data_IF_335984029164
#
_entry.id   IF_335984029164
#
_cell.length_a   1.000
_cell.length_b   1.000
_cell.length_c   1.000
_cell.angle_alpha   90.00
_cell.angle_beta   90.00
_cell.angle_gamma   90.00
#
_symmetry.space_group_name_H-M   'P 1'
#
loop_
_entity.id
_entity.type
_entity.pdbx_description
1 polymer ?
#
# COMPACT_ATOMS: atom_id res chain seq x y z
N UNK A 1 2.71 5.71 24.59
CA UNK A 1 4.11 4.19 24.97
C UNK A 1 5.25 4.29 24.73
N UNK A 2 6.42 4.55 24.68
CA UNK A 2 7.85 4.56 24.66
C UNK A 2 8.11 2.85 25.40
N UNK A 3 9.20 2.78 24.14
CA UNK A 3 9.69 1.31 24.19
C UNK A 3 10.16 1.33 25.48
N UNK A 4 10.57 1.87 26.84
CA UNK A 4 10.65 1.64 28.01
C UNK A 4 9.31 1.16 28.86
N UNK A 5 8.15 1.79 27.98
CA UNK A 5 6.89 1.05 28.73
C UNK A 5 6.70 -0.21 28.02
N UNK A 6 7.08 -0.88 27.03
CA UNK A 6 7.39 -2.18 26.42
C UNK A 6 7.81 -3.22 27.36
N UNK A 7 7.52 -3.34 28.70
CA UNK A 7 8.51 -4.64 29.28
C UNK A 7 8.76 -5.42 29.37
N UNK A 8 9.41 -6.01 29.05
CA UNK A 8 10.32 -7.45 29.07
C UNK A 8 9.75 -8.43 28.06
N UNK A 9 9.28 -8.45 27.09
CA UNK A 9 8.72 -8.99 26.21
C UNK A 9 8.40 -7.99 24.97
N UNK A 10 9.52 -7.86 24.07
CA UNK A 10 8.86 -7.16 22.87
C UNK A 10 8.96 -7.91 21.55
N UNK A 11 8.60 -9.42 21.80
CA UNK A 11 8.78 -10.26 20.31
C UNK A 11 7.01 -9.84 19.95
N UNK A 12 5.98 -9.49 20.15
CA UNK A 12 5.07 -9.05 19.94
C UNK A 12 4.28 -8.26 20.63
N UNK A 13 3.76 -7.40 19.67
CA UNK A 13 3.06 -5.74 20.45
C UNK A 13 2.23 -6.04 19.89
N UNK A 14 0.84 -5.82 20.48
CA UNK A 14 -0.51 -5.41 20.17
C UNK A 14 -1.33 -4.28 20.27
N UNK A 15 -1.43 -3.31 19.46
CA UNK A 15 -2.58 -2.38 20.03
C UNK A 15 -4.19 -2.03 19.68
N UNK A 16 -4.34 -2.18 20.52
CA UNK A 16 -6.01 -2.38 20.69
C UNK A 16 -7.00 -0.94 20.52
N UNK A 17 -5.90 0.27 21.47
CA UNK A 17 -6.53 1.53 21.54
C UNK A 17 -5.93 2.32 21.07
N UNK A 18 -6.58 3.53 20.78
CA UNK A 18 -5.78 4.91 20.32
C UNK A 18 -4.65 5.20 21.07
N UNK A 19 -3.07 5.28 20.73
CA UNK A 19 -2.70 5.90 21.02
C UNK A 19 -0.99 6.14 20.47
N UNK A 20 0.32 6.44 20.94
CA UNK A 20 1.31 6.98 20.34
C UNK A 20 2.19 5.87 20.71
N UNK A 21 3.10 5.34 20.38
CA UNK A 21 4.05 4.39 20.67
C UNK A 21 5.34 4.79 19.84
N UNK A 22 6.27 5.16 20.94
CA UNK A 22 7.22 6.42 20.17
C UNK A 22 8.61 5.62 20.75
N UNK A 23 10.26 5.80 19.96
CA UNK A 23 11.24 5.52 20.14
C UNK A 23 11.01 4.02 20.90
N UNK A 24 10.77 2.48 20.06
CA UNK A 24 10.69 1.63 20.37
C UNK A 24 11.19 0.60 19.34
N UNK A 25 12.15 -0.56 19.78
CA UNK A 25 12.49 -1.96 18.76
C UNK A 25 11.42 -2.83 19.62
N UNK A 26 10.58 -3.47 18.05
CA UNK A 26 9.74 -4.17 18.00
C UNK A 26 10.21 -5.68 17.54
N UNK A 27 11.09 -7.06 18.27
CA UNK A 27 11.74 -7.99 17.66
C UNK A 27 11.13 -8.90 16.85
N UNK A 28 9.33 -8.85 17.16
CA UNK A 28 8.51 -9.78 16.32
C UNK A 28 7.23 -8.82 15.70
N UNK A 29 6.35 -9.68 15.73
CA UNK A 29 5.44 -8.42 14.97
C UNK A 29 4.62 -7.59 15.28
N UNK A 30 4.26 -6.18 15.15
CA UNK A 30 3.35 -5.24 15.25
C UNK A 30 1.80 -5.27 15.41
N UNK A 31 1.23 -5.47 15.98
CA UNK A 31 -0.41 -5.70 15.43
C UNK A 31 -1.24 -4.74 15.83
N UNK A 32 -2.25 -3.76 15.40
CA UNK A 32 -2.69 -2.86 15.42
C UNK A 32 -4.30 -3.44 14.57
N UNK A 33 -4.65 -3.43 15.70
CA UNK A 33 -6.02 -4.64 15.91
C UNK A 33 -7.45 -3.56 15.25
N UNK A 34 -8.54 -4.57 15.09
CA UNK A 34 -9.41 -4.12 13.95
C UNK A 34 -10.72 -3.39 15.66
N UNK A 35 -10.53 -3.83 16.59
CA UNK A 35 -11.27 -3.06 17.71
C UNK A 35 -10.91 -1.13 17.38
N UNK A 36 -9.83 -1.11 16.85
CA UNK A 36 -9.38 0.32 16.93
C UNK A 36 -10.76 1.09 15.98
N UNK A 37 -10.85 0.35 14.51
CA UNK A 37 -12.10 1.10 13.63
C UNK A 37 -12.17 2.23 13.34
N UNK A 38 -11.70 3.56 13.13
CA UNK A 38 -11.61 4.65 12.62
C UNK A 38 -10.59 5.03 13.90
N UNK A 39 -9.53 5.17 14.98
CA UNK A 39 -9.58 5.60 15.75
C UNK A 39 -7.82 5.84 15.33
N UNK A 40 -6.79 6.50 16.12
CA UNK A 40 -5.94 7.05 15.62
C UNK A 40 -4.50 6.25 16.05
N UNK A 41 -3.69 5.64 15.57
CA UNK A 41 -2.77 5.29 15.95
C UNK A 41 -1.51 5.97 15.03
N UNK A 42 -0.38 6.78 15.97
CA UNK A 42 0.94 7.08 15.72
C UNK A 42 2.07 6.01 16.10
N UNK A 43 3.16 5.86 15.39
CA UNK A 43 4.17 5.18 15.31
C UNK A 43 5.07 6.50 15.29
N UNK A 44 6.47 6.56 15.59
CA UNK A 44 7.13 7.39 16.01
C UNK A 44 8.59 6.85 16.19
N UNK A 45 9.58 6.67 15.32
CA UNK A 45 10.76 6.56 15.47
C UNK A 45 10.74 4.50 16.12
N UNK A 46 9.86 4.34 15.31
CA UNK A 46 9.82 2.54 15.56
C UNK A 46 10.67 1.82 14.74
N UNK A 47 10.94 0.18 15.44
CA UNK A 47 12.00 -0.41 14.32
C UNK A 47 10.87 -1.65 14.37
N UNK A 48 10.62 -1.99 13.69
CA UNK A 48 9.73 -3.74 13.55
C UNK A 48 10.36 -4.39 13.03
N UNK A 49 11.51 -5.18 13.56
CA UNK A 49 11.70 -6.33 12.68
C UNK A 49 10.91 -7.74 12.18
N UNK A 50 10.43 -7.71 12.66
CA UNK A 50 9.08 -8.91 11.82
C UNK A 50 8.15 -8.08 11.11
N UNK A 51 6.22 -8.27 11.27
CA UNK A 51 5.92 -7.79 10.30
C UNK A 51 4.59 -6.46 10.80
N UNK A 52 4.44 -5.38 10.28
CA UNK A 52 3.43 -4.39 10.66
C UNK A 52 2.13 -5.10 9.88
N UNK A 53 1.03 -5.71 10.98
CA UNK A 53 -0.12 -5.69 10.60
C UNK A 53 -1.04 -4.67 10.77
N UNK A 54 -1.69 -4.14 9.92
CA UNK A 54 -2.91 -3.45 9.94
C UNK A 54 -3.97 -3.99 9.56
N UNK A 55 -5.23 -4.04 10.91
CA UNK A 55 -6.45 -4.50 10.78
C UNK A 55 -7.35 -3.37 11.26
N UNK A 56 -6.89 -2.48 12.02
CA UNK A 56 -8.31 -1.12 12.12
C UNK A 56 -7.04 -0.39 12.06
N UNK A 57 -7.76 1.46 12.81
CA UNK A 57 -7.47 2.34 13.08
C UNK A 57 -6.88 3.66 11.43
N UNK A 58 -6.48 4.48 11.91
CA UNK A 58 -6.23 5.51 11.24
C UNK A 58 -4.35 5.53 11.18
N UNK A 59 -3.87 5.13 11.01
CA UNK A 59 -1.84 4.94 11.39
C UNK A 59 -1.45 6.08 10.27
N UNK A 60 -0.55 6.48 11.24
CA UNK A 60 0.51 7.47 10.55
C UNK A 60 2.12 6.70 11.29
N UNK A 61 2.64 6.45 10.57
CA UNK A 61 4.44 6.10 10.94
C UNK A 61 4.67 7.22 10.60
N UNK A 62 5.72 7.84 11.26
CA UNK A 62 7.10 8.49 11.18
C UNK A 62 8.42 8.26 11.52
N UNK A 63 9.20 7.90 10.94
CA UNK A 63 10.71 7.38 10.82
C UNK A 63 10.29 5.80 11.17
N UNK A 64 9.36 5.60 11.19
CA UNK A 64 9.14 4.11 11.28
C UNK A 64 9.52 3.10 9.87
N UNK A 65 9.84 1.88 10.31
CA UNK A 65 10.72 0.56 9.31
C UNK A 65 10.06 -0.53 10.12
N UNK A 66 9.94 -1.06 8.91
CA UNK A 66 9.54 -2.48 9.28
C UNK A 66 10.11 -3.21 7.32
N UNK A 67 9.91 -4.51 6.96
CA UNK A 67 10.52 -4.87 5.88
C UNK A 67 9.21 -5.43 4.96
N UNK A 68 8.12 -5.11 5.93
CA UNK A 68 6.77 -6.11 5.65
C UNK A 68 5.41 -5.35 5.91
N UNK A 69 4.47 -4.76 5.61
CA UNK A 69 3.24 -4.35 6.41
C UNK A 69 2.20 -5.23 5.66
N UNK A 70 1.46 -5.60 6.32
CA UNK A 70 0.12 -6.17 5.92
C UNK A 70 -1.23 -4.99 6.37
N UNK A 71 -1.70 -4.85 5.02
CA UNK A 71 -3.32 -3.79 5.21
C UNK A 71 -4.44 -4.75 4.68
N UNK A 72 -5.15 -5.11 5.81
CA UNK A 72 -6.17 -6.44 6.30
C UNK A 72 -7.23 -5.82 6.63
N UNK A 73 -8.51 -5.58 6.73
CA UNK A 73 -9.90 -5.81 7.47
C UNK A 73 -10.59 -6.91 7.19
N UNK A 74 -11.04 -7.56 8.53
CA UNK A 74 -11.77 -8.56 8.21
C UNK A 74 -13.10 -8.25 8.33
N UNK A 75 -13.97 -6.78 8.66
CA UNK A 75 -15.08 -6.40 8.68
C UNK A 75 -15.25 -5.39 7.03
N UNK A 76 -13.92 -5.27 6.35
CA UNK A 76 -14.47 -4.53 4.83
C UNK A 76 -14.04 -3.17 5.11
N UNK A 77 -13.27 -2.71 6.51
CA UNK A 77 -13.10 -1.33 6.73
C UNK A 77 -12.32 -0.75 5.49
N UNK A 78 -12.32 0.40 5.62
CA UNK A 78 -11.66 1.49 4.43
C UNK A 78 -10.08 1.41 5.59
N UNK A 79 -9.14 1.32 5.38
CA UNK A 79 -8.14 1.70 6.39
C UNK A 79 -7.00 2.49 5.79
N UNK A 80 -6.60 3.52 6.37
CA UNK A 80 -5.43 4.63 6.11
C UNK A 80 -4.41 4.67 6.56
N UNK A 81 -3.65 4.47 6.20
CA UNK A 81 -1.80 4.35 6.81
C UNK A 81 -1.00 5.18 5.96
N UNK A 82 -0.73 6.02 6.60
CA UNK A 82 0.57 7.13 6.00
C UNK A 82 1.72 6.81 6.75
N UNK A 83 2.79 7.39 5.67
CA UNK A 83 3.80 6.74 5.96
C UNK A 83 4.71 8.54 5.62
N UNK A 84 5.89 8.98 6.80
CA UNK A 84 6.26 10.61 6.78
C UNK A 84 7.62 10.25 7.23
N UNK A 85 8.13 10.79 7.42
CA UNK A 85 10.03 11.10 7.79
C UNK A 85 10.67 10.25 6.50
N UNK A 86 11.74 9.58 7.73
CA UNK A 86 12.57 8.54 7.18
C UNK A 86 11.81 6.77 6.87
N UNK A 87 10.22 7.08 7.51
CA UNK A 87 9.59 5.54 7.29
C UNK A 87 9.79 4.64 6.05
N UNK A 88 10.04 3.33 6.01
CA UNK A 88 10.12 2.66 4.78
C UNK A 88 10.25 1.35 5.20
N UNK A 89 9.30 0.85 3.98
CA UNK A 89 8.51 -0.16 3.99
C UNK A 89 8.94 -0.86 2.68
N UNK A 90 9.81 -1.83 2.40
CA UNK A 90 9.97 -2.64 1.72
C UNK A 90 9.01 -3.51 0.68
N UNK A 91 8.43 -4.48 1.44
CA UNK A 91 6.64 -5.15 1.23
C UNK A 91 5.64 -4.51 1.88
N UNK A 92 4.33 -4.33 0.94
CA UNK A 92 3.38 -3.94 1.46
C UNK A 92 2.20 -4.68 0.63
N UNK A 93 1.33 -5.80 1.34
CA UNK A 93 0.53 -6.46 1.12
C UNK A 93 -1.17 -5.98 1.10
N UNK A 94 -1.73 -5.56 0.56
CA UNK A 94 -2.98 -4.61 0.52
C UNK A 94 -4.27 -5.77 0.66
N UNK A 95 -5.12 -6.26 1.46
CA UNK A 95 -5.75 -7.41 0.57
C UNK A 95 -7.23 -6.79 1.24
N UNK A 96 -7.31 -5.51 1.21
CA UNK A 96 -8.80 -5.03 1.88
C UNK A 96 -9.15 -3.51 1.26
N UNK A 97 -10.16 -2.87 1.17
CA UNK A 97 -9.79 -1.18 0.83
C UNK A 97 -8.97 -0.43 1.74
N UNK A 98 -7.78 0.42 1.05
CA UNK A 98 -7.00 1.39 2.12
C UNK A 98 -6.19 2.50 1.12
N UNK A 99 -6.14 2.92 1.58
CA UNK A 99 -5.82 4.11 1.27
C UNK A 99 -4.18 4.47 1.91
N UNK A 100 -3.12 4.31 0.84
CA UNK A 100 -1.50 4.89 0.87
C UNK A 100 -0.71 6.05 1.20
N UNK A 101 -0.71 6.85 2.21
CA UNK A 101 -0.09 8.14 2.11
C UNK A 101 1.18 8.22 2.12
N UNK A 102 1.93 9.12 1.81
CA UNK A 102 3.04 8.87 1.64
C UNK A 102 3.42 10.90 1.73
N UNK A 103 3.86 11.23 2.66
CA UNK A 103 3.81 12.84 3.77
C UNK A 103 4.89 13.26 3.62
N UNK A 104 6.27 14.12 3.28
CA UNK A 104 7.32 14.82 3.95
C UNK A 104 8.53 13.54 4.34
N UNK A 105 8.66 12.79 3.39
CA UNK A 105 9.65 12.24 3.31
C UNK A 105 10.91 12.24 3.18
N UNK A 106 11.94 11.65 3.86
CA UNK A 106 13.20 12.50 3.98
C UNK A 106 14.08 12.22 2.74
N UNK A 107 13.74 11.52 1.95
CA UNK A 107 14.31 10.76 0.88
C UNK A 107 13.60 10.13 0.12
N UNK A 108 13.77 10.30 -1.29
CA UNK A 108 13.15 9.16 -2.48
C UNK A 108 13.17 7.62 -2.63
N UNK A 109 13.85 7.14 -1.15
CA UNK A 109 14.26 5.98 -1.06
C UNK A 109 13.02 5.37 0.07
N UNK A 110 12.59 6.60 0.82
CA UNK A 110 11.41 6.33 1.76
C UNK A 110 10.23 6.24 1.16
N UNK A 111 9.19 5.56 2.46
CA UNK A 111 7.86 5.35 2.27
C UNK A 111 7.61 3.67 2.00
N UNK A 112 6.54 3.52 1.18
CA UNK A 112 6.30 2.23 0.77
C UNK A 112 6.83 1.85 -1.28
N UNK A 113 7.40 0.84 -0.77
CA UNK A 113 8.91 0.50 -2.21
C UNK A 113 7.84 -1.05 -3.12
N UNK A 114 7.47 -1.54 -2.86
CA UNK A 114 6.80 -2.93 -3.38
C UNK A 114 5.42 -2.80 -2.56
N UNK A 115 4.00 -2.51 -3.65
CA UNK A 115 2.75 -2.88 -2.98
C UNK A 115 2.03 -3.92 -4.12
N UNK A 116 1.96 -4.72 -2.97
CA UNK A 116 0.97 -5.92 -3.68
C UNK A 116 -0.95 -6.18 -3.36
N UNK A 117 -1.62 -5.91 -4.15
CA UNK A 117 -2.91 -6.04 -4.20
C UNK A 117 -3.42 -7.46 -4.38
N UNK A 118 -3.43 -8.28 -3.21
CA UNK A 118 -3.91 -9.58 -3.01
C UNK A 118 -5.20 -9.65 -2.12
N UNK A 119 -6.13 -10.16 -2.25
CA UNK A 119 -7.20 -11.10 -1.42
C UNK A 119 -8.20 -11.65 -2.21
N UNK A 120 -9.29 -12.28 -1.82
CA UNK A 120 -10.42 -13.13 -2.03
C UNK A 120 -11.32 -12.24 -2.94
N UNK A 121 -11.65 -10.70 -2.70
CA UNK A 121 -12.34 -10.27 -3.07
C UNK A 121 -11.96 -8.92 -3.71
N UNK A 122 -13.07 -7.91 -4.42
CA UNK A 122 -12.11 -7.16 -5.10
C UNK A 122 -11.37 -6.10 -4.25
N UNK A 123 -10.18 -5.20 -4.75
CA UNK A 123 -10.22 -4.44 -3.72
C UNK A 123 -10.09 -3.09 -4.24
N UNK A 124 -10.20 -1.95 -3.38
CA UNK A 124 -10.16 -0.93 -3.50
C UNK A 124 -8.77 -0.30 -2.81
N UNK A 125 -7.81 0.45 -3.90
CA UNK A 125 -6.84 0.89 -3.29
C UNK A 125 -6.46 2.37 -3.62
N UNK A 126 -6.51 3.12 -2.70
CA UNK A 126 -6.00 5.26 -3.27
C UNK A 126 -4.50 4.82 -3.02
N UNK A 127 -3.88 5.50 -4.08
CA UNK A 127 -2.15 5.35 -3.75
C UNK A 127 -2.19 7.39 -4.17
N UNK A 128 -1.37 7.87 -3.33
CA UNK A 128 -1.21 9.01 -2.91
C UNK A 128 0.40 8.75 -2.26
N UNK A 129 1.49 8.08 -2.96
CA UNK A 129 2.64 7.73 -2.67
C UNK A 129 3.34 7.38 -3.85
N UNK A 130 4.54 7.58 -4.06
CA UNK A 130 5.66 7.12 -5.10
C UNK A 130 6.02 5.90 -4.85
N UNK A 131 4.97 5.13 -5.45
CA UNK A 131 6.03 3.10 -5.86
C UNK A 131 6.96 2.56 -6.67
N UNK A 132 7.77 2.11 -6.28
CA UNK A 132 8.68 1.60 -7.30
C UNK A 132 7.86 0.07 -8.06
N UNK A 133 7.11 -0.13 -7.58
CA UNK A 133 6.03 -1.59 -7.93
C UNK A 133 4.70 -1.66 -7.03
N UNK A 134 4.16 -1.34 -7.99
CA UNK A 134 2.61 -2.22 -7.50
C UNK A 134 2.05 -3.12 -8.14
N UNK A 135 2.24 -4.92 -7.58
CA UNK A 135 1.30 -6.11 -8.55
C UNK A 135 0.39 -5.70 -7.83
N UNK A 136 -0.89 -6.20 -8.71
CA UNK A 136 -2.11 -6.67 -8.73
C UNK A 136 -2.40 -8.15 -8.81
N UNK A 137 -2.42 -8.93 -7.36
CA UNK A 137 -2.91 -10.48 -7.51
C UNK A 137 -4.06 -10.38 -7.61
N UNK A 138 -5.18 -9.55 -7.07
CA UNK A 138 -6.45 -9.79 -7.07
C UNK A 138 -7.13 -8.35 -7.60
N UNK A 139 -8.81 -8.89 -7.97
CA UNK A 139 -9.62 -7.78 -9.29
C UNK A 139 -9.30 -6.11 -8.43
N UNK A 140 -8.81 -5.50 -8.41
CA UNK A 140 -8.52 -4.01 -8.33
C UNK A 140 -9.79 -2.93 -9.08
N UNK A 141 -9.59 -1.42 -7.81
CA UNK A 141 -9.50 -0.26 -8.51
C UNK A 141 -8.67 0.18 -7.65
N UNK A 142 -7.75 0.62 -8.22
CA UNK A 142 -6.55 0.94 -8.18
C UNK A 142 -6.73 3.14 -8.65
N UNK A 143 -6.66 3.86 -7.42
CA UNK A 143 -7.06 5.32 -7.86
C UNK A 143 -5.64 5.78 -7.37
N UNK A 144 -5.15 6.76 -8.51
CA UNK A 144 -3.83 7.50 -8.22
C UNK A 144 -4.66 9.10 -8.10
N UNK A 145 -3.36 9.61 -6.67
CA UNK A 145 -3.33 11.04 -6.73
C UNK A 145 -3.24 11.76 -7.88
N UNK A 146 -2.88 13.03 -8.11
CA UNK A 146 -1.93 13.95 -8.99
C UNK A 146 -0.67 13.81 -8.45
N UNK A 147 -0.56 13.73 -7.45
CA UNK A 147 1.01 13.73 -6.82
C UNK A 147 1.83 11.83 -6.76
N UNK A 148 0.99 11.13 -6.94
CA UNK A 148 0.38 9.66 -7.12
C UNK A 148 1.87 9.00 -7.94
N UNK A 149 2.99 8.38 -8.16
CA UNK A 149 3.94 7.58 -8.65
C UNK A 149 4.01 5.84 -9.13
N UNK A 150 3.67 5.89 -9.95
CA UNK A 150 3.65 3.92 -9.92
C UNK A 150 5.00 3.84 -10.70
N UNK A 151 5.69 3.23 -11.40
CA UNK A 151 7.02 3.50 -11.65
C UNK A 151 6.89 2.09 -12.28
N UNK A 152 6.44 0.72 -11.85
CA UNK A 152 5.86 -0.18 -12.57
C UNK A 152 4.71 -0.61 -12.09
N UNK A 153 3.68 -0.83 -12.86
CA UNK A 153 2.81 -1.63 -12.40
C UNK A 153 2.70 -2.74 -12.98
N UNK A 154 2.00 -4.65 -12.45
CA UNK A 154 1.95 -5.28 -13.03
C UNK A 154 0.95 -5.99 -12.63
N UNK A 155 -0.18 -6.11 -13.27
CA UNK A 155 -1.76 -6.80 -13.22
C UNK A 155 -1.53 -8.01 -14.10
N UNK A 156 -1.58 -8.90 -12.44
CA UNK A 156 -1.63 -10.73 -12.54
C UNK A 156 -3.17 -10.75 -13.02
N UNK A 157 -4.31 -9.88 -12.53
CA UNK A 157 -5.71 -9.37 -12.40
C UNK A 157 -6.50 -8.42 -13.37
N UNK A 158 -7.40 -8.51 -13.20
CA UNK A 158 -8.25 -7.46 -13.75
C UNK A 158 -8.22 -6.52 -12.50
N UNK A 159 -7.83 -5.01 -13.61
CA UNK A 159 -7.49 -3.79 -12.82
C UNK A 159 -8.50 -2.78 -13.55
N UNK A 160 -8.85 -1.75 -12.72
CA UNK A 160 -8.96 -0.84 -13.61
C UNK A 160 -8.15 0.83 -12.62
N UNK A 161 -7.82 1.54 -13.07
CA UNK A 161 -6.70 2.40 -12.72
C UNK A 161 -7.59 3.76 -13.18
N UNK A 162 -7.47 4.55 -11.79
CA UNK A 162 -8.31 5.86 -12.01
C UNK A 162 -7.30 6.79 -11.62
N UNK A 163 -8.25 8.24 -11.09
CA UNK A 163 -7.53 9.55 -10.76
C UNK A 163 -6.19 9.93 -12.16
N UNK A 164 -5.28 10.66 -11.14
CA UNK A 164 -4.19 11.41 -11.98
C UNK A 164 -3.23 11.25 -11.86
N UNK A 165 -2.85 10.77 -11.09
CA UNK A 165 -1.20 10.06 -11.15
C UNK A 165 -0.77 9.82 -12.58
N UNK A 166 0.79 9.01 -12.34
CA UNK A 166 1.25 8.94 -13.25
C UNK A 166 1.96 7.03 -12.91
N UNK A 167 1.63 6.68 -14.23
CA UNK A 167 2.39 5.25 -14.38
C UNK A 167 3.04 5.08 -15.46
N UNK A 168 4.21 4.75 -14.63
CA UNK A 168 5.34 5.09 -15.75
C UNK A 168 5.41 3.70 -17.01
N UNK A 169 5.31 2.73 -16.51
CA UNK A 169 5.20 1.44 -17.42
C UNK A 169 3.91 0.61 -16.31
N UNK A 170 3.66 -0.29 -17.10
CA UNK A 170 2.69 -1.06 -17.16
C UNK A 170 2.77 -2.79 -18.04
N UNK A 171 2.81 -3.96 -16.99
CA UNK A 171 3.07 -4.70 -17.61
C UNK A 171 1.73 -5.52 -17.51
N UNK A 172 0.83 -5.90 -18.55
CA UNK A 172 -0.56 -6.17 -18.32
C UNK A 172 -0.41 -7.83 -19.16
N UNK A 173 -1.25 -8.92 -17.79
CA UNK A 173 -0.87 -10.47 -17.82
C UNK A 173 -2.26 -11.35 -18.66
N UNK A 174 -3.33 -10.03 -18.25
CA UNK A 174 -4.72 -10.37 -18.34
C UNK A 174 -5.36 -9.53 -18.97
N UNK A 175 -6.24 -9.99 -19.53
CA UNK A 175 -7.64 -9.16 -19.97
C UNK A 175 -8.17 -8.33 -19.14
N UNK A 176 -8.97 -7.37 -18.92
CA UNK A 176 -9.88 -6.63 -18.02
C UNK A 176 -9.17 -5.91 -17.28
N UNK A 177 -7.76 -4.97 -17.45
CA UNK A 177 -7.17 -4.00 -17.18
C UNK A 177 -7.36 -2.98 -18.02
N UNK A 178 -8.04 -1.45 -17.71
CA UNK A 178 -8.41 -0.49 -18.09
C UNK A 178 -7.26 0.75 -17.16
N UNK A 179 -7.06 1.52 -17.98
CA UNK A 179 -6.40 3.14 -17.39
C UNK A 179 -7.31 3.88 -18.57
N UNK A 180 -7.66 4.71 -17.40
CA UNK A 180 -8.86 6.35 -17.17
C UNK A 180 -7.79 7.51 -18.02
N UNK A 181 -8.44 7.66 -18.48
CA UNK A 181 -8.11 9.21 -19.53
C UNK A 181 -7.23 9.74 -18.75
N UNK A 182 -7.71 10.35 -17.85
CA UNK A 182 -6.63 11.17 -16.68
C UNK A 182 -5.64 10.39 -16.29
N UNK A 183 -5.39 9.58 -16.24
CA UNK A 183 -4.01 8.97 -15.93
C UNK A 183 -3.28 9.09 -16.63
N UNK A 184 -1.99 9.43 -16.61
CA UNK A 184 -0.56 9.53 -17.01
C UNK A 184 -0.19 8.22 -17.06
N UNK A 185 -0.16 7.63 -18.01
CA UNK A 185 0.85 6.13 -18.74
C UNK A 185 1.18 6.21 -19.71
N UNK A 186 2.81 6.05 -19.08
CA UNK A 186 4.06 6.24 -19.95
C UNK A 186 4.48 5.52 -20.94
N UNK A 187 4.12 4.12 -20.53
CA UNK A 187 4.31 2.71 -21.53
C UNK A 187 3.58 1.51 -21.49
N UNK A 188 3.07 1.08 -22.02
CA UNK A 188 2.48 -0.84 -21.45
C UNK A 188 3.11 -2.17 -22.48
N UNK A 189 3.10 -3.20 -21.97
CA UNK A 189 3.62 -4.36 -22.84
C UNK A 189 2.48 -5.10 -22.17
N UNK A 190 2.10 -5.74 -23.16
CA UNK A 190 0.81 -6.82 -22.95
C UNK A 190 1.86 -8.63 -23.15
N UNK A 191 1.27 -9.39 -22.40
CA UNK A 191 0.78 -10.53 -22.47
C UNK A 191 0.44 -11.08 -24.17
N UNK A 192 0.63 -12.19 -24.80
CA UNK A 192 0.49 -12.85 -26.06
C UNK A 192 -1.30 -12.96 -25.74
N UNK A 193 -1.98 -12.35 -26.65
CA UNK A 193 -3.33 -12.33 -26.74
C UNK A 193 -4.23 -11.48 -25.71
N UNK A 194 -3.46 -10.92 -24.76
CA UNK A 194 -3.90 -9.80 -23.98
C UNK A 194 -3.94 -8.57 -24.58
N UNK A 195 -5.30 -7.70 -24.45
CA UNK A 195 -6.14 -6.46 -24.32
C UNK A 195 -5.43 -5.38 -23.39
N UNK A 196 -5.86 -4.17 -23.63
CA UNK A 196 -5.93 -2.92 -22.25
C UNK A 196 -6.88 -2.15 -22.97
N UNK A 197 -7.61 -1.84 -22.17
CA UNK A 197 -8.35 -0.46 -22.22
C UNK A 197 -7.46 0.78 -21.78
N UNK A 198 -6.86 1.70 -22.32
CA UNK A 198 -6.28 3.05 -22.13
C UNK A 198 -7.28 4.52 -22.91
N UNK A 199 -7.60 5.30 -22.07
CA UNK A 199 -8.30 6.01 -22.56
C UNK A 199 -10.12 5.96 -23.03
N UNK A 200 -10.34 4.66 -23.50
CA UNK A 200 -11.68 4.27 -23.67
C UNK A 200 -11.24 3.56 -25.02
N UNK A 201 -10.12 3.32 -25.36
CA UNK A 201 -9.55 2.72 -26.77
C UNK A 201 -8.84 1.09 -26.21
N UNK A 202 -9.59 0.21 -26.68
CA UNK A 202 -8.96 -1.00 -27.16
C UNK A 202 -7.41 -1.07 -27.91
N UNK A 203 -6.62 -1.42 -26.93
CA UNK A 203 -5.52 -2.15 -27.93
C UNK A 203 -4.88 -3.40 -27.41
N UNK A 204 -4.16 -4.06 -27.99
CA UNK A 204 -4.19 -5.47 -28.27
C UNK A 204 -2.56 -5.10 -28.89
N UNK A 205 -1.69 -6.94 -28.45
CA UNK A 205 -0.45 -6.77 -29.13
C UNK A 205 -0.92 -6.62 -30.82
N UNK A 206 0.19 -6.40 -31.77
CA UNK A 206 0.00 -6.25 -33.55
C UNK A 206 0.37 -7.69 -33.53
N UNK A 207 0.18 -8.92 -33.99
CA UNK A 207 0.42 -10.02 -34.10
C UNK A 207 1.67 -9.77 -35.22
#
# INVERSE_FOLDING_TARGET
YTGADLRGDTTNVTISESCTLSDATIEGDLFITEGLGTDAVALSNVTVEGMIIISGGTVTMTNTTSDHIIVSSSMGRLLQTTATGASRFSEAEVRTAAVLYEKVLTDGYDGFENVTVCGGNKVSLTVDADLLKLTVNAPATVTTTAAAKVYHLRANRAATVTGYGSVYQADVRTDGVSFAKDVTLGGYTLASGVSVMVAGEKKTTSS
#
